data_IF_336511831750
#
_entry.id   IF_336511831750
#
_cell.length_a   1.000
_cell.length_b   1.000
_cell.length_c   1.000
_cell.angle_alpha   90.00
_cell.angle_beta   90.00
_cell.angle_gamma   90.00
#
_symmetry.space_group_name_H-M   'P 1'
#
loop_
_entity.id
_entity.type
_entity.pdbx_description
1 polymer ?
#
# COMPACT_ATOMS: atom_id res chain seq x y z
N UNK A 1 26.95 21.42 29.58
CA UNK A 1 26.25 20.10 29.69
C UNK A 1 24.67 20.53 29.65
N UNK A 2 24.19 20.43 28.56
CA UNK A 2 22.29 20.90 28.72
C UNK A 2 21.80 19.91 27.53
N UNK A 3 21.88 19.07 27.83
CA UNK A 3 21.12 18.15 27.11
C UNK A 3 18.93 18.39 27.43
N UNK A 4 18.85 18.87 26.11
CA UNK A 4 17.67 18.89 25.99
C UNK A 4 16.91 17.39 25.48
N UNK A 5 16.35 17.18 26.33
CA UNK A 5 15.22 15.81 26.10
C UNK A 5 13.81 16.44 24.82
N UNK A 6 14.26 15.69 23.69
CA UNK A 6 13.69 16.44 22.21
C UNK A 6 12.12 15.93 22.89
N UNK A 7 11.30 16.14 22.46
CA UNK A 7 9.95 15.31 22.55
C UNK A 7 9.91 14.19 22.25
N UNK A 8 9.24 13.13 23.07
CA UNK A 8 9.07 12.37 22.88
C UNK A 8 7.12 11.65 21.97
N UNK A 9 7.97 10.93 20.99
CA UNK A 9 6.48 11.06 20.16
C UNK A 9 6.58 11.56 18.52
N UNK A 10 7.54 11.95 17.92
CA UNK A 10 7.84 12.07 17.11
C UNK A 10 8.06 11.42 15.67
N UNK A 11 7.03 10.72 14.88
CA UNK A 11 6.98 10.06 13.72
C UNK A 11 8.55 10.00 13.21
N UNK A 12 8.90 8.93 13.17
CA UNK A 12 9.98 9.11 12.35
C UNK A 12 10.01 8.76 10.75
N UNK A 13 10.23 9.76 9.95
CA UNK A 13 10.05 9.26 8.85
C UNK A 13 11.38 9.20 8.31
N UNK A 14 11.96 7.89 8.17
CA UNK A 14 13.58 7.39 7.68
C UNK A 14 14.00 7.44 6.39
N UNK A 15 12.91 7.72 5.57
CA UNK A 15 13.10 8.10 3.94
C UNK A 15 11.70 7.77 2.98
N UNK A 16 11.73 8.04 2.06
CA UNK A 16 10.38 8.30 0.75
C UNK A 16 10.68 6.92 -0.02
N UNK A 17 9.87 5.89 0.16
CA UNK A 17 10.40 4.84 -1.07
C UNK A 17 9.31 5.07 -1.68
N UNK A 18 10.54 5.62 -3.31
CA UNK A 18 10.01 6.32 -4.66
C UNK A 18 9.17 5.34 -5.50
N UNK A 19 9.13 4.04 -5.42
CA UNK A 19 8.23 3.22 -5.60
C UNK A 19 8.22 2.11 -4.86
N UNK A 20 6.42 2.21 -4.90
CA UNK A 20 5.70 1.70 -3.90
C UNK A 20 4.45 0.55 -4.51
N UNK A 21 4.65 -0.56 -4.51
CA UNK A 21 3.50 -1.61 -4.97
C UNK A 21 2.75 -2.71 -3.68
N UNK A 22 1.64 -2.22 -3.89
CA UNK A 22 0.54 -2.84 -2.87
C UNK A 22 -0.49 -3.83 -3.66
N UNK A 23 -0.19 -5.10 -3.30
CA UNK A 23 -0.88 -6.45 -3.58
C UNK A 23 -2.26 -6.45 -2.48
N UNK A 24 -3.68 -6.61 -2.57
CA UNK A 24 -4.63 -6.57 -1.88
C UNK A 24 -4.79 -7.70 -1.92
N UNK A 25 -4.84 -8.28 -1.60
CA UNK A 25 -5.57 -10.15 -1.45
C UNK A 25 -7.29 -9.68 -0.84
N UNK A 26 -8.29 -9.93 -1.68
CA UNK A 26 -9.56 -9.91 -2.09
C UNK A 26 -9.94 -11.09 -1.40
N UNK A 27 -10.87 -11.27 -0.34
CA UNK A 27 -11.31 -12.53 0.30
C UNK A 27 -13.01 -12.74 -0.11
N UNK A 28 -13.53 -13.63 -1.03
CA UNK A 28 -14.73 -13.59 -1.35
C UNK A 28 -15.93 -13.26 -0.16
N UNK A 29 -16.78 -12.62 0.29
CA UNK A 29 -17.40 -12.63 1.30
C UNK A 29 -16.85 -11.77 2.97
N UNK A 30 -15.50 -11.11 2.48
CA UNK A 30 -14.73 -10.85 3.10
C UNK A 30 -15.08 -8.84 3.42
N UNK A 31 -15.75 -8.54 3.49
CA UNK A 31 -16.17 -7.36 3.91
C UNK A 31 -15.51 -5.95 3.04
N UNK A 32 -16.49 -5.71 2.03
CA UNK A 32 -16.13 -4.98 1.23
C UNK A 32 -16.06 -3.44 1.26
N UNK A 33 -16.89 -3.02 2.50
CA UNK A 33 -16.33 -1.59 3.10
C UNK A 33 -15.13 -0.98 3.09
N UNK A 34 -14.42 -1.59 4.47
CA UNK A 34 -12.88 -1.74 4.50
C UNK A 34 -12.19 -1.27 3.05
N UNK A 35 -12.50 -2.48 2.55
CA UNK A 35 -11.73 -2.66 1.07
C UNK A 35 -11.96 -1.48 0.30
N UNK A 36 -12.95 -0.92 0.05
CA UNK A 36 -13.35 0.03 -0.87
C UNK A 36 -12.81 1.32 -0.23
N UNK A 37 -13.07 1.95 1.14
CA UNK A 37 -12.35 3.17 2.01
C UNK A 37 -10.75 2.62 1.89
N UNK A 38 -9.95 1.83 1.57
CA UNK A 38 -8.46 1.60 1.96
C UNK A 38 -8.30 2.04 0.43
N UNK A 39 -9.32 1.74 -0.59
CA UNK A 39 -8.68 1.70 -2.26
C UNK A 39 -9.11 3.20 -2.52
N UNK A 40 -9.66 3.78 -1.82
CA UNK A 40 -10.30 4.88 -2.19
C UNK A 40 -9.35 5.88 -1.25
N UNK A 41 -8.52 5.74 -0.36
CA UNK A 41 -7.41 6.68 0.68
C UNK A 41 -6.17 6.48 -0.43
N UNK A 42 -5.93 5.33 -0.89
CA UNK A 42 -5.15 5.15 -2.07
C UNK A 42 -4.90 6.08 -3.12
N UNK A 43 -5.57 6.15 -3.85
CA UNK A 43 -6.14 6.48 -4.74
C UNK A 43 -6.18 8.07 -4.83
N UNK A 44 -7.23 8.40 -3.52
CA UNK A 44 -7.08 10.36 -3.15
C UNK A 44 -5.36 10.63 -3.20
N UNK A 45 -4.74 9.74 -2.21
CA UNK A 45 -3.14 10.15 -2.14
C UNK A 45 -2.53 10.39 -3.38
N UNK A 46 -2.73 9.48 -4.27
CA UNK A 46 -2.29 9.39 -5.62
C UNK A 46 -2.46 10.81 -6.67
N UNK A 47 -4.11 10.97 -6.36
CA UNK A 47 -4.48 12.21 -7.03
C UNK A 47 -4.02 13.81 -6.17
N UNK A 48 -3.43 13.81 -4.89
CA UNK A 48 -3.17 15.03 -4.00
C UNK A 48 -1.46 14.59 -4.06
N UNK A 49 -0.82 13.38 -4.62
CA UNK A 49 0.80 13.51 -4.86
C UNK A 49 1.47 14.62 -5.73
N UNK A 50 0.56 15.20 -6.98
CA UNK A 50 1.66 16.23 -7.06
C UNK A 50 1.60 17.61 -6.63
N UNK A 51 0.56 17.58 -5.32
CA UNK A 51 0.34 19.05 -4.70
C UNK A 51 0.94 18.99 -3.49
N UNK A 52 2.12 17.86 -2.96
CA UNK A 52 3.04 17.63 -1.83
C UNK A 52 4.46 18.40 -1.98
N UNK A 53 4.84 18.90 -1.32
CA UNK A 53 6.43 19.13 -1.62
C UNK A 53 7.29 18.23 -1.21
N UNK A 54 7.83 17.50 -1.97
CA UNK A 54 8.88 16.58 -1.97
C UNK A 54 9.07 15.37 -3.31
N UNK A 55 8.93 14.36 -2.79
CA UNK A 55 9.25 13.33 -3.97
C UNK A 55 8.13 12.91 -4.08
N UNK A 56 7.34 13.06 -5.71
CA UNK A 56 6.09 12.92 -6.27
C UNK A 56 5.86 11.41 -5.89
N UNK A 57 5.83 10.81 -4.91
CA UNK A 57 5.35 9.15 -5.29
C UNK A 57 4.23 9.04 -5.16
N UNK A 58 3.68 7.29 -6.12
CA UNK A 58 2.13 7.24 -6.52
C UNK A 58 2.77 5.50 -5.73
N UNK A 59 1.72 5.13 -5.41
CA UNK A 59 1.02 4.12 -5.29
C UNK A 59 0.68 3.28 -6.50
N UNK A 60 1.25 2.21 -6.64
CA UNK A 60 0.73 0.90 -7.52
C UNK A 60 0.35 -0.24 -6.90
N UNK A 61 -1.06 -0.05 -7.36
CA UNK A 61 -2.09 -0.83 -5.95
C UNK A 61 -2.93 -1.58 -7.34
N UNK A 62 -2.98 -3.49 -6.51
CA UNK A 62 -3.56 -4.23 -7.85
C UNK A 62 -4.19 -4.80 -6.48
N UNK A 63 -5.79 -4.96 -7.13
CA UNK A 63 -6.77 -6.25 -5.87
C UNK A 63 -6.22 -7.78 -6.37
N UNK A 64 -6.11 -8.93 -5.66
CA UNK A 64 -6.21 -9.73 -6.01
C UNK A 64 -7.25 -10.68 -5.85
N UNK A 65 -8.09 -11.61 -6.74
CA UNK A 65 -9.20 -12.55 -5.84
C UNK A 65 -8.40 -14.08 -5.83
N UNK A 66 -8.71 -14.75 -4.85
CA UNK A 66 -8.84 -16.09 -4.60
C UNK A 66 -9.73 -16.92 -5.51
N UNK A 67 -8.95 -17.27 -6.52
CA UNK A 67 -9.86 -19.30 -6.95
C UNK A 67 -8.96 -20.54 -5.81
N UNK A 68 -9.97 -20.75 -4.90
CA UNK A 68 -9.70 -22.05 -4.24
C UNK A 68 -7.90 -22.80 -3.55
N UNK A 69 -7.07 -21.55 -4.32
CA UNK A 69 -5.78 -21.74 -3.49
C UNK A 69 -5.10 -20.28 -3.74
N UNK A 70 -4.76 -19.79 -2.94
CA UNK A 70 -3.90 -18.16 -2.85
C UNK A 70 -2.56 -19.19 -2.86
N UNK A 71 -1.36 -19.06 -3.75
CA UNK A 71 -0.15 -18.69 -3.54
C UNK A 71 -0.07 -17.69 -4.12
N UNK A 72 0.65 -16.45 -3.37
CA UNK A 72 1.30 -15.17 -4.08
C UNK A 72 1.95 -15.42 -4.72
N UNK A 73 2.15 -15.24 -5.75
CA UNK A 73 2.23 -15.09 -6.79
C UNK A 73 3.53 -13.76 -6.99
N UNK A 74 5.12 -14.08 -5.94
CA UNK A 74 5.70 -13.29 -6.97
C UNK A 74 6.06 -13.71 -8.63
N UNK A 75 6.65 -12.86 -8.75
CA UNK A 75 6.41 -13.09 -10.48
C UNK A 75 7.01 -13.88 -11.00
N UNK A 76 6.16 -14.78 -11.91
CA UNK A 76 6.46 -15.31 -13.03
C UNK A 76 5.61 -16.69 -13.93
N UNK A 77 4.66 -16.18 -14.16
CA UNK A 77 4.15 -17.50 -15.17
C UNK A 77 2.79 -18.81 -15.01
N UNK A 78 1.58 -17.99 -14.87
CA UNK A 78 0.25 -18.81 -14.66
C UNK A 78 0.04 -20.13 -15.17
N UNK A 79 0.14 -21.32 -14.01
CA UNK A 79 -0.02 -22.31 -14.43
C UNK A 79 -1.50 -22.87 -13.95
N UNK A 80 -2.45 -22.90 -15.17
CA UNK A 80 -3.88 -23.24 -15.27
C UNK A 80 -3.76 -24.80 -14.93
N UNK A 81 -4.54 -25.41 -14.03
CA UNK A 81 -4.81 -26.86 -13.41
C UNK A 81 -6.34 -27.81 -14.14
N UNK A 82 -6.33 -28.11 -14.15
CA UNK A 82 -7.40 -28.69 -15.07
C UNK A 82 -9.29 -28.98 -14.05
#
# INVERSE_FOLDING_TARGET
>A
MSESLGPIGRSDNVDIISAMRIDVLVLDGVFDLGLAALLDTLKTANELAPNVPGPRVRFDVRTLGCAETCIPRLASGCLSLP
#
